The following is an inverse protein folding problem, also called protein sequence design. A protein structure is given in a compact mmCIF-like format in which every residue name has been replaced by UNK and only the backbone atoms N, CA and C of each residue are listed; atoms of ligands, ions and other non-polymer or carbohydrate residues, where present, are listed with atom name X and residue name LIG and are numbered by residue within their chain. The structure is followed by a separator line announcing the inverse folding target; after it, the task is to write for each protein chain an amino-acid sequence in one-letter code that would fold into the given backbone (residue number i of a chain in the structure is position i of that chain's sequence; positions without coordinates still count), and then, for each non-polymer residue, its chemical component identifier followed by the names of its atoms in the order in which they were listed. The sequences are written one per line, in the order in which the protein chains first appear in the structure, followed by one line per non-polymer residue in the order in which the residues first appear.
data_IF_671546400437
#
_entry.id   IF_671546400437
#
_cell.length_a   1.000
_cell.length_b   1.000
_cell.length_c   1.000
_cell.angle_alpha   90.00
_cell.angle_beta   90.00
_cell.angle_gamma   90.00
#
_symmetry.space_group_name_H-M   'P 1'
#
loop_
_entity.id
_entity.type
_entity.pdbx_description
1 polymer ?
#
# COMPACT_ATOMS: atom_id res chain seq x y z
N UNK A 1 -25.37 12.64 23.33
CA UNK A 1 -25.49 13.20 21.95
C UNK A 1 -25.36 12.55 21.11
N UNK A 2 -26.23 12.48 20.30
CA UNK A 2 -26.14 11.39 18.76
C UNK A 2 -25.08 12.46 17.60
N UNK A 3 -24.61 11.75 16.84
CA UNK A 3 -23.50 11.93 16.21
C UNK A 3 -24.48 12.51 14.92
N UNK A 4 -23.92 13.46 14.41
CA UNK A 4 -24.50 14.33 12.88
C UNK A 4 -23.94 13.14 11.63
N UNK A 5 -24.58 13.21 10.61
CA UNK A 5 -23.65 12.91 9.33
C UNK A 5 -22.51 13.84 9.31
N UNK A 6 -22.27 15.24 9.02
CA UNK A 6 -20.99 15.21 9.07
C UNK A 6 -19.66 14.97 10.05
N UNK A 7 -19.97 14.32 11.25
CA UNK A 7 -19.10 13.92 12.13
C UNK A 7 -19.13 12.38 11.73
N UNK A 8 -19.95 11.92 11.35
CA UNK A 8 -19.70 10.38 10.34
C UNK A 8 -18.66 10.91 9.23
N UNK A 9 -18.85 11.26 8.49
CA UNK A 9 -18.54 11.89 7.01
C UNK A 9 -16.63 12.27 7.43
N UNK A 10 -16.61 13.02 8.12
CA UNK A 10 -15.43 13.61 8.95
C UNK A 10 -14.44 12.13 9.42
N UNK A 11 -15.14 10.98 9.98
CA UNK A 11 -14.50 10.15 10.78
C UNK A 11 -14.25 8.84 9.43
N UNK A 12 -14.96 8.99 8.57
CA UNK A 12 -15.16 7.46 7.85
C UNK A 12 -14.75 7.66 6.19
N UNK A 13 -14.71 8.94 6.10
CA UNK A 13 -14.42 9.06 4.53
C UNK A 13 -13.09 9.13 4.50
N UNK A 14 -12.25 8.59 3.07
CA UNK A 14 -11.07 8.71 3.46
C UNK A 14 -10.19 9.02 2.22
N UNK A 15 -11.12 9.22 1.14
CA UNK A 15 -10.94 9.70 -0.52
C UNK A 15 -10.79 10.99 -0.87
N UNK A 16 -10.62 11.02 -1.90
CA UNK A 16 -10.18 12.96 -2.34
C UNK A 16 -9.36 13.57 -1.37
N UNK A 17 -10.07 14.56 -0.98
CA UNK A 17 -9.30 15.36 -0.21
C UNK A 17 -10.37 14.96 1.24
N UNK A 18 -10.67 14.38 1.96
CA UNK A 18 -11.07 14.03 3.36
C UNK A 18 -10.37 13.74 3.86
N UNK A 19 -10.33 14.97 5.16
CA UNK A 19 -9.31 15.51 6.13
C UNK A 19 -8.85 14.07 6.48
N UNK A 20 -9.36 12.89 7.51
CA UNK A 20 -8.83 12.05 8.09
C UNK A 20 -8.24 11.35 6.78
N UNK A 21 -8.30 11.38 5.31
CA UNK A 21 -7.50 10.54 4.39
C UNK A 21 -6.20 11.38 4.28
N UNK A 22 -6.06 12.39 4.64
CA UNK A 22 -5.53 13.37 4.59
C UNK A 22 -4.56 13.68 5.81
N UNK A 23 -4.71 13.25 7.11
CA UNK A 23 -3.98 12.89 8.06
C UNK A 23 -3.49 11.51 8.38
N UNK A 24 -4.30 10.14 7.44
CA UNK A 24 -3.74 8.63 7.40
C UNK A 24 -2.80 9.00 6.76
N UNK A 25 -2.93 9.14 5.15
CA UNK A 25 -1.32 9.77 4.26
C UNK A 25 -0.26 10.13 4.77
N UNK A 26 -0.38 11.10 5.58
CA UNK A 26 0.70 11.99 6.00
C UNK A 26 1.39 11.87 7.10
N UNK A 27 0.77 11.21 8.28
CA UNK A 27 1.02 10.51 9.45
C UNK A 27 1.48 8.92 10.03
N UNK A 28 1.02 8.17 9.19
CA UNK A 28 1.21 6.99 9.61
C UNK A 28 1.68 5.73 8.64
N UNK A 29 2.38 4.48 9.06
CA UNK A 29 2.63 3.81 8.18
C UNK A 29 1.49 2.77 7.94
N UNK A 30 0.80 2.34 7.08
CA UNK A 30 -0.49 1.83 6.38
C UNK A 30 0.48 0.50 5.75
N UNK A 31 -0.23 -0.72 6.67
CA UNK A 31 0.23 -2.28 6.18
C UNK A 31 -0.37 -2.31 4.69
N UNK A 32 0.53 -2.35 3.71
CA UNK A 32 -0.01 -2.75 2.09
C UNK A 32 -0.22 -3.80 2.08
N UNK A 33 0.85 -4.94 1.88
CA UNK A 33 0.60 -6.13 1.59
C UNK A 33 1.19 -7.29 2.50
N UNK A 34 1.06 -8.20 2.71
CA UNK A 34 2.64 -9.43 2.86
C UNK A 34 3.47 -9.54 1.86
N UNK A 35 4.41 -9.15 2.51
CA UNK A 35 5.64 -9.16 1.57
C UNK A 35 6.10 -9.90 0.65
N UNK A 36 5.43 -11.78 1.05
CA UNK A 36 5.56 -12.90 -0.07
C UNK A 36 4.81 -12.52 -0.91
N UNK A 37 3.98 -11.82 -0.68
CA UNK A 37 3.59 -11.64 -2.40
C UNK A 37 4.03 -10.70 -3.35
N UNK A 38 5.40 -10.61 -3.21
CA UNK A 38 6.34 -9.19 -3.89
C UNK A 38 7.52 -10.14 -4.23
N UNK A 39 7.83 -11.21 -5.54
CA UNK A 39 9.28 -11.27 -5.66
C UNK A 39 9.91 -10.38 -6.66
N UNK A 40 11.25 -10.56 -6.79
CA UNK A 40 12.21 -9.51 -7.32
C UNK A 40 11.89 -9.82 -9.05
N UNK A 41 11.48 -8.72 -9.56
CA UNK A 41 10.91 -8.68 -11.09
C UNK A 41 9.71 -9.49 -11.26
N UNK A 42 9.42 -9.86 -10.12
CA UNK A 42 8.28 -10.44 -10.16
C UNK A 42 6.92 -9.49 -10.57
N UNK A 43 5.57 -9.96 -10.69
CA UNK A 43 4.60 -9.17 -10.79
C UNK A 43 3.75 -8.28 -10.30
N UNK A 44 4.06 -7.12 -10.51
CA UNK A 44 3.72 -5.69 -10.21
C UNK A 44 2.12 -6.07 -9.35
N UNK A 45 1.59 -4.91 -8.24
CA UNK A 45 0.38 -5.26 -7.45
C UNK A 45 -0.36 -4.68 -7.40
N UNK A 46 -1.39 -4.13 -7.73
CA UNK A 46 -2.28 -2.86 -7.79
C UNK A 46 -2.80 -2.84 -6.01
N UNK A 47 -2.48 -1.82 -5.18
CA UNK A 47 -3.15 -1.49 -4.13
C UNK A 47 -3.96 -0.40 -3.82
N UNK A 48 -4.66 -0.72 -2.95
CA UNK A 48 -5.98 0.79 -2.49
C UNK A 48 -6.01 0.79 -1.39
N UNK A 49 -4.99 1.80 -0.60
CA UNK A 49 -5.21 2.63 0.09
C UNK A 49 -5.67 4.04 0.26
N UNK A 50 -6.12 4.21 1.17
CA UNK A 50 -6.79 5.24 1.89
C UNK A 50 -7.53 6.62 0.78
N UNK A 51 -8.45 5.73 -0.55
CA UNK A 51 -9.49 5.99 -1.30
C UNK A 51 -8.22 5.97 -2.76
N UNK A 52 -7.27 6.04 -2.88
CA UNK A 52 -6.17 6.11 -4.21
C UNK A 52 -5.79 4.47 -4.20
N UNK A 53 -5.77 4.47 -5.88
CA UNK A 53 -4.94 3.01 -6.25
C UNK A 53 -3.37 3.39 -6.12
N UNK A 54 -2.51 2.76 -5.98
CA UNK A 54 -0.84 2.70 -6.17
C UNK A 54 -0.67 1.42 -7.17
N UNK A 55 0.84 1.23 -7.54
CA UNK A 55 1.12 0.20 -7.84
C UNK A 55 2.23 -0.09 -6.81
N UNK A 56 2.85 -1.66 -7.04
CA UNK A 56 4.45 -1.82 -5.82
C UNK A 56 4.51 -2.95 -6.51
N UNK A 57 5.95 -2.91 -6.38
CA UNK A 57 6.57 -4.21 -6.91
C UNK A 57 8.26 -4.12 -6.42
N UNK A 58 8.55 -5.36 -6.45
CA UNK A 58 9.96 -5.63 -6.14
C UNK A 58 11.14 -5.51 -7.38
N UNK A 59 12.19 -4.59 -7.26
CA UNK A 59 12.91 -4.19 -7.96
C UNK A 59 14.16 -5.59 -7.67
N UNK A 60 14.61 -6.25 -9.53
CA UNK A 60 16.22 -6.49 -9.68
C UNK A 60 16.74 -6.78 -8.04
N UNK A 61 17.02 -5.74 -7.79
CA UNK A 61 17.50 -5.69 -6.39
C UNK A 61 17.58 -6.10 -5.33
N UNK A 62 15.82 -6.19 -5.21
CA UNK A 62 14.90 -6.63 -3.75
C UNK A 62 14.48 -5.87 -3.01
N UNK A 63 14.60 -4.36 -3.99
CA UNK A 63 13.74 -3.19 -2.96
C UNK A 63 12.60 -3.09 -3.47
N UNK A 64 11.85 -2.44 -2.42
CA UNK A 64 10.46 -2.23 -3.01
C UNK A 64 9.80 -0.78 -3.33
N UNK A 65 9.42 -0.68 -4.44
CA UNK A 65 8.61 0.59 -5.22
C UNK A 65 7.34 0.44 -4.88
N UNK A 66 6.86 1.89 -4.45
CA UNK A 66 5.20 1.97 -4.43
C UNK A 66 5.24 3.38 -5.21
N UNK A 67 4.49 3.45 -6.41
CA UNK A 67 4.12 4.30 -7.50
C UNK A 67 2.72 4.49 -7.28
N UNK A 68 2.13 6.10 -8.05
CA UNK A 68 0.98 5.93 -8.52
C UNK A 68 0.36 4.88 -9.82
N UNK A 69 -0.32 4.62 -9.64
CA UNK A 69 -1.07 3.24 -10.34
C UNK A 69 -0.68 3.89 -11.80
N UNK A 70 -1.06 5.13 -12.55
CA UNK A 70 -1.32 5.34 -13.22
C UNK A 70 -0.19 5.94 -14.14
N UNK A 71 0.18 5.42 -15.42
CA UNK A 71 1.22 5.94 -16.57
C UNK A 71 1.09 7.77 -16.60
N UNK A 72 2.10 8.28 -16.43
CA UNK A 72 1.76 9.84 -16.97
C UNK A 72 1.40 10.09 -17.83
N UNK A 73 2.06 9.16 -19.20
CA UNK A 73 1.66 8.93 -20.34
C UNK A 73 0.49 9.12 -21.05
N UNK A 74 -0.45 7.94 -20.44
CA UNK A 74 -1.73 7.91 -21.08
C UNK A 74 -2.80 7.16 -20.29
N UNK A 75 -2.48 7.44 -19.16
CA UNK A 75 -3.10 6.76 -17.82
C UNK A 75 -3.14 5.30 -17.93
N UNK A 76 -2.50 4.62 -18.92
CA UNK A 76 -2.14 2.87 -18.29
C UNK A 76 -2.24 2.69 -16.95
N UNK A 77 -2.58 1.60 -16.90
CA UNK A 77 -2.35 0.63 -15.08
C UNK A 77 -0.83 0.41 -15.65
N UNK A 78 0.07 0.40 -14.22
CA UNK A 78 1.02 0.47 -14.34
C UNK A 78 1.23 -1.29 -13.61
N UNK A 79 0.29 -1.40 -13.02
CA UNK A 79 0.14 -3.07 -12.22
C UNK A 79 -0.35 -3.71 -13.38
N UNK A 80 -0.59 -3.90 -14.67
CA UNK A 80 -0.19 -4.28 -16.16
C UNK A 80 0.95 -4.25 -16.33
N UNK A 81 2.08 -3.77 -15.98
CA UNK A 81 3.60 -3.55 -16.11
C UNK A 81 4.15 -4.73 -16.06
N UNK A 82 5.43 -4.44 -16.88
CA UNK A 82 6.32 -5.42 -16.39
C UNK A 82 7.41 -5.20 -15.67
N UNK A 83 7.96 -5.87 -14.59
CA UNK A 83 8.87 -5.48 -13.51
C UNK A 83 10.44 -6.48 -14.29
N UNK A 84 11.36 -5.52 -14.61
CA UNK A 84 12.32 -6.18 -14.99
C UNK A 84 13.61 -4.92 -14.83
N UNK A 85 14.70 -5.65 -14.66
CA UNK A 85 15.83 -4.87 -14.73
C UNK A 85 15.87 -3.45 -14.30
N UNK A 86 15.89 -3.76 -12.92
CA UNK A 86 15.32 -2.75 -11.90
C UNK A 86 14.60 -1.06 -12.71
N UNK A 87 13.62 -2.13 -13.27
CA UNK A 87 12.37 -0.63 -13.22
C UNK A 87 11.12 -1.10 -13.99
N UNK A 88 10.01 -0.63 -13.56
CA UNK A 88 8.61 -1.16 -13.86
C UNK A 88 7.95 -0.53 -15.36
N UNK A 89 8.26 -1.51 -16.69
CA UNK A 89 7.66 -0.87 -17.93
C UNK A 89 6.19 -1.13 -18.22
N UNK A 90 5.74 0.23 -18.42
CA UNK A 90 4.62 0.07 -18.81
C UNK A 90 4.27 -0.63 -20.20
N UNK A 91 3.18 -1.21 -20.28
CA UNK A 91 2.89 -2.83 -21.22
C UNK A 91 2.30 -1.22 -22.82
N UNK A 92 2.14 -0.19 -22.42
CA UNK A 92 1.18 0.19 -23.59
C UNK A 92 2.13 0.80 -24.52
N UNK A 93 3.49 1.80 -24.18
CA UNK A 93 4.41 2.46 -24.65
C UNK A 93 5.92 1.75 -24.63
N UNK A 94 5.97 1.12 -23.23
CA UNK A 94 7.70 0.82 -22.97
C UNK A 94 7.97 1.84 -22.09
N UNK A 95 7.53 2.97 -21.40
CA UNK A 95 7.68 3.97 -20.30
C UNK A 95 8.20 3.26 -19.37
N UNK A 96 9.59 3.18 -18.73
CA UNK A 96 10.19 2.26 -17.72
C UNK A 96 10.21 3.40 -16.73
N UNK A 97 9.59 3.40 -15.59
CA UNK A 97 9.96 3.81 -14.12
C UNK A 97 11.30 2.63 -12.82
N UNK A 98 11.80 3.80 -12.04
CA UNK A 98 12.27 3.02 -11.47
C UNK A 98 11.47 2.91 -9.79
N UNK A 99 12.80 2.34 -8.96
CA UNK A 99 11.72 2.61 -7.20
C UNK A 99 11.35 3.88 -6.91
N UNK A 100 12.07 4.67 -7.63
CA UNK A 100 12.21 6.40 -7.23
C UNK A 100 11.45 7.66 -7.79
N UNK A 101 10.51 6.50 -8.76
CA UNK A 101 9.42 7.34 -9.88
C UNK A 101 10.29 8.11 -10.85
N UNK A 102 11.41 7.77 -11.19
CA UNK A 102 12.09 8.17 -12.56
C UNK A 102 11.63 7.45 -13.45
N UNK A 103 11.55 8.57 -14.56
CA UNK A 103 11.38 7.64 -16.34
C UNK A 103 13.10 7.13 -16.49
N UNK A 104 12.92 6.65 -16.74
CA UNK A 104 14.46 5.68 -16.85
C UNK A 104 14.53 5.58 -18.64
N UNK A 105 13.68 4.92 -19.07
CA UNK A 105 13.75 4.57 -20.77
C UNK A 105 11.97 5.18 -20.98
N UNK A 106 11.95 5.60 -22.40
CA UNK A 106 10.99 6.07 -23.21
C UNK A 106 11.34 5.71 -24.58
N UNK A 107 11.29 4.70 -25.12
CA UNK A 107 10.95 4.16 -26.37
C UNK A 107 10.55 5.01 -27.51
N UNK A 108 9.43 5.77 -27.31
CA UNK A 108 8.69 6.60 -28.30
C UNK A 108 9.26 7.99 -28.48
N UNK A 109 10.70 8.05 -27.67
CA UNK A 109 10.91 9.54 -27.56
C UNK A 109 12.42 9.62 -28.16
N UNK A 110 12.33 9.91 -29.98
CA UNK A 110 13.49 9.43 -30.62
C UNK A 110 14.75 10.80 -30.15
N UNK A 111 14.45 11.54 -30.33
CA UNK A 111 15.24 12.76 -29.63
C UNK A 111 15.34 13.20 -28.32
N UNK A 112 16.81 13.81 -27.94
CA UNK A 112 17.04 13.80 -26.26
C UNK A 112 16.53 13.23 -25.60
N UNK A 113 16.14 11.82 -25.71
CA UNK A 113 15.37 11.15 -24.64
C UNK A 113 15.86 11.35 -23.47
N UNK A 114 17.45 11.25 -23.27
CA UNK A 114 17.77 11.38 -21.60
C UNK A 114 17.04 12.47 -20.91
N UNK A 115 17.17 13.87 -21.88
CA UNK A 115 17.03 14.73 -20.91
C UNK A 115 15.43 14.77 -21.09
N UNK A 116 14.58 14.24 -21.81
CA UNK A 116 13.04 14.31 -21.46
C UNK A 116 12.54 13.02 -20.30
N UNK A 117 13.32 11.95 -20.16
CA UNK A 117 13.02 11.18 -19.23
C UNK A 117 13.73 11.72 -17.92
N UNK A 118 14.90 12.39 -17.71
CA UNK A 118 14.80 13.52 -16.31
C UNK A 118 13.97 14.57 -16.08
N UNK A 119 13.17 15.02 -17.25
CA UNK A 119 12.16 16.09 -17.22
C UNK A 119 10.70 15.48 -16.42
N UNK A 120 10.35 14.20 -16.78
CA UNK A 120 9.09 13.27 -16.18
C UNK A 120 9.41 12.62 -14.81
N UNK A 121 8.63 12.73 -13.85
CA UNK A 121 8.47 11.63 -12.70
C UNK A 121 7.28 11.46 -12.17
N UNK A 122 7.04 10.23 -11.94
CA UNK A 122 6.08 9.79 -11.48
C UNK A 122 5.78 9.91 -9.95
N UNK A 123 4.80 10.17 -8.91
CA UNK A 123 5.12 10.16 -7.82
C UNK A 123 5.32 8.95 -7.24
N UNK A 124 5.99 8.54 -6.10
CA UNK A 124 6.59 7.70 -5.31
C UNK A 124 6.35 7.96 -4.43
N UNK A 125 6.30 6.67 -3.26
CA UNK A 125 5.67 6.76 -1.92
C UNK A 125 6.99 5.91 -0.98
N UNK A 126 7.35 6.13 0.16
CA UNK A 126 7.89 5.51 1.32
C UNK A 126 7.65 3.96 1.07
N UNK A 127 8.72 3.18 1.35
CA UNK A 127 8.15 1.77 1.59
C UNK A 127 9.30 0.85 2.97
N UNK A 128 8.49 0.01 3.43
CA UNK A 128 9.72 -0.21 4.36
C UNK A 128 9.07 -1.72 4.66
N UNK A 129 9.68 -2.61 4.41
CA UNK A 129 9.41 -4.19 4.88
C UNK A 129 9.94 -4.81 6.38
N UNK A 130 8.98 -4.79 7.12
CA UNK A 130 9.21 -5.35 8.55
C UNK A 130 8.02 -6.29 9.24
N UNK A 131 8.42 -7.23 9.80
CA UNK A 131 7.53 -8.24 10.17
C UNK A 131 7.08 -8.89 9.19
N UNK A 132 7.42 -9.20 8.07
CA UNK A 132 6.37 -10.12 7.11
C UNK A 132 5.50 -9.50 6.21
N UNK A 133 5.25 -7.86 6.54
CA UNK A 133 4.36 -6.94 5.91
C UNK A 133 5.60 -5.91 5.29
N UNK A 134 4.86 -5.82 3.96
CA UNK A 134 4.90 -4.53 3.32
C UNK A 134 4.61 -3.05 4.35
N UNK A 135 4.94 -1.73 4.28
CA UNK A 135 4.28 -1.14 5.00
C UNK A 135 4.63 0.72 4.06
N UNK A 136 3.74 1.50 4.02
CA UNK A 136 4.12 2.30 3.22
C UNK A 136 3.63 3.41 4.01
N UNK A 137 4.24 5.16 3.62
CA UNK A 137 4.07 5.87 4.00
C UNK A 137 3.39 6.58 2.81
N UNK A 138 2.83 7.35 2.62
CA UNK A 138 1.81 8.10 1.42
C UNK A 138 1.84 9.49 1.72
N UNK A 139 2.73 9.99 2.43
CA UNK A 139 2.85 11.50 3.20
C UNK A 139 3.83 11.94 2.16
N UNK A 140 3.92 13.42 2.22
CA UNK A 140 5.23 14.13 1.54
C UNK A 140 6.11 14.77 2.96
N UNK A 141 7.01 15.17 2.47
CA UNK A 141 8.61 16.03 3.15
C UNK A 141 9.08 14.58 4.32
N UNK A 142 9.30 15.33 5.45
CA UNK A 142 10.24 14.73 6.45
C UNK A 142 8.95 12.88 6.65
N UNK A 143 9.91 11.89 6.45
CA UNK A 143 9.34 10.72 6.39
C UNK A 143 9.30 10.33 8.29
N UNK A 144 7.41 9.81 8.80
CA UNK A 144 8.00 9.85 10.17
C UNK A 144 8.83 8.21 10.55
N UNK A 145 9.28 8.18 12.00
CA UNK A 145 10.06 7.12 11.73
C UNK A 145 8.48 6.22 12.16
N UNK A 146 9.09 4.68 11.51
CA UNK A 146 8.53 3.63 12.44
C UNK A 146 8.29 3.07 13.23
N UNK A 147 6.53 3.15 13.51
CA UNK A 147 6.18 2.47 15.15
C UNK A 147 7.14 1.41 15.81
N UNK A 148 7.00 1.58 17.29
CA UNK A 148 8.12 0.70 17.93
C UNK A 148 6.86 -0.50 17.68
N UNK A 149 6.28 -1.35 16.75
CA UNK A 149 5.60 -2.35 17.18
C UNK A 149 6.66 -3.71 17.35
N UNK A 150 6.60 -4.55 18.52
CA UNK A 150 7.31 -5.94 18.93
C UNK A 150 6.95 -6.75 17.82
N UNK A 151 5.79 -7.09 17.50
CA UNK A 151 6.00 -8.31 16.73
C UNK A 151 6.88 -8.08 15.60
N UNK A 152 6.79 -6.77 14.70
CA UNK A 152 8.02 -6.95 13.61
C UNK A 152 9.27 -7.06 13.75
N UNK A 153 9.74 -7.68 14.88
CA UNK A 153 11.05 -7.86 15.05
C UNK A 153 11.05 -9.25 15.30
N UNK A 154 10.09 -10.25 15.52
CA UNK A 154 9.61 -11.62 15.84
C UNK A 154 10.33 -12.42 14.76
N UNK A 155 10.68 -13.23 15.22
CA UNK A 155 11.53 -14.18 14.61
C UNK A 155 10.20 -14.97 13.44
N UNK A 156 10.61 -15.75 12.20
CA UNK A 156 9.82 -15.44 10.56
C UNK A 156 8.87 -16.88 11.37
N UNK A 157 9.42 -18.08 12.55
CA UNK A 157 8.86 -19.12 12.74
C UNK A 157 8.03 -18.57 13.65
N UNK A 158 7.49 -17.74 14.34
CA UNK A 158 7.28 -16.67 15.64
C UNK A 158 5.74 -16.13 14.99
N UNK A 159 5.68 -15.63 13.81
CA UNK A 159 5.07 -14.96 13.21
C UNK A 159 4.07 -15.55 11.93
N UNK A 160 2.70 -15.21 11.75
CA UNK A 160 1.78 -15.43 10.63
C UNK A 160 1.30 -14.39 10.03
N UNK A 161 1.52 -13.93 8.87
CA UNK A 161 1.12 -12.61 7.95
C UNK A 161 -0.26 -13.02 6.94
N UNK A 162 -1.08 -12.91 7.39
CA UNK A 162 -2.48 -12.81 6.88
C UNK A 162 -2.92 -11.77 6.10
N UNK A 163 -3.90 -11.73 5.37
CA UNK A 163 -4.58 -10.47 4.53
C UNK A 163 -6.08 -11.00 4.22
N UNK A 164 -7.02 -10.20 4.43
CA UNK A 164 -8.23 -10.51 4.17
C UNK A 164 -8.97 -9.00 3.36
N UNK A 165 -9.72 -8.78 2.16
CA UNK A 165 -10.37 -7.86 1.83
C UNK A 165 -12.21 -7.86 2.83
N UNK A 166 -12.19 -6.74 3.31
CA UNK A 166 -13.44 -7.21 4.10
C UNK A 166 -14.17 -5.35 3.05
N UNK A 167 -15.55 -5.91 2.93
CA UNK A 167 -16.55 -4.81 2.17
C UNK A 167 -16.86 -3.80 2.98
N UNK A 168 -16.57 -3.42 4.08
CA UNK A 168 -16.74 -2.33 5.09
C UNK A 168 -16.12 -1.17 5.09
N UNK A 169 -16.42 -0.11 5.68
CA UNK A 169 -15.89 0.71 6.18
C UNK A 169 -14.76 0.59 7.45
N UNK A 170 -13.88 0.92 7.01
CA UNK A 170 -12.31 0.83 7.90
C UNK A 170 -12.72 0.89 9.77
N UNK A 171 -13.64 1.90 9.82
CA UNK A 171 -14.08 2.40 11.44
C UNK A 171 -14.80 1.20 11.81
N UNK A 172 -15.32 0.21 11.12
CA UNK A 172 -16.35 -0.68 11.56
C UNK A 172 -15.38 -1.63 11.80
N UNK A 173 -14.03 -2.11 11.08
CA UNK A 173 -13.44 -3.29 11.62
C UNK A 173 -12.25 -3.14 12.65
N UNK A 174 -12.33 -1.48 12.71
CA UNK A 174 -11.49 -1.07 14.05
C UNK A 174 -12.32 -0.98 14.85
N UNK A 175 -13.62 -0.88 15.26
CA UNK A 175 -14.24 -0.70 16.49
C UNK A 175 -14.55 -2.59 16.78
N UNK A 176 -14.95 -3.27 15.43
CA UNK A 176 -15.58 -4.64 16.04
C UNK A 176 -14.10 -5.02 16.67
N UNK A 177 -12.88 -5.37 16.33
CA UNK A 177 -12.03 -5.11 16.93
C UNK A 177 -11.41 -5.10 18.50
N UNK A 178 -11.50 -4.19 18.97
CA UNK A 178 -11.91 -3.76 20.25
C UNK A 178 -13.09 -3.55 20.93
N UNK A 179 -14.08 -4.59 20.79
CA UNK A 179 -15.42 -4.42 21.21
C UNK A 179 -15.11 -6.26 21.80
N UNK A 180 -15.03 -6.30 23.15
CA UNK A 180 -14.99 -7.49 23.53
C UNK A 180 -16.49 -8.18 23.58
N UNK A 181 -17.61 -7.47 23.97
CA UNK A 181 -18.75 -8.22 23.87
C UNK A 181 -18.86 -9.20 22.46
N UNK A 182 -18.67 -8.67 21.75
CA UNK A 182 -19.01 -9.79 20.10
C UNK A 182 -18.47 -11.34 20.21
N UNK A 183 -17.06 -11.34 21.29
CA UNK A 183 -16.58 -12.64 21.59
C UNK A 183 -17.41 -13.49 21.71
N UNK A 184 -17.89 -13.16 22.77
CA UNK A 184 -18.79 -13.90 23.63
C UNK A 184 -20.12 -14.42 22.74
N UNK A 185 -21.00 -13.64 21.70
CA UNK A 185 -21.63 -13.87 21.17
C UNK A 185 -21.50 -14.39 19.19
N UNK A 186 -20.60 -13.99 19.18
CA UNK A 186 -20.32 -14.29 17.58
C UNK A 186 -19.44 -15.71 17.38
N UNK A 187 -18.53 -15.43 18.52
CA UNK A 187 -17.49 -16.44 18.63
C UNK A 187 -17.51 -17.55 19.58
N UNK A 188 -19.11 -17.67 20.11
CA UNK A 188 -19.57 -18.42 21.09
C UNK A 188 -19.08 -20.04 20.64
N UNK A 189 -18.95 -20.49 19.32
CA UNK A 189 -18.83 -21.79 18.92
C UNK A 189 -17.34 -22.19 18.89
N UNK A 190 -16.44 -21.19 19.26
CA UNK A 190 -14.94 -21.48 19.44
C UNK A 190 -14.55 -20.96 20.44
N UNK A 191 -15.45 -20.32 21.51
CA UNK A 191 -14.97 -20.14 23.07
C UNK A 191 -15.54 -21.13 23.92
N UNK A 192 -16.51 -22.29 23.15
CA UNK A 192 -17.17 -23.22 23.80
C UNK A 192 -16.03 -24.33 23.87
N UNK A 193 -15.56 -24.23 22.34
CA UNK A 193 -14.91 -25.48 22.34
C UNK A 193 -13.51 -25.85 23.23
N UNK A 194 -12.77 -24.25 23.09
CA UNK A 194 -12.02 -24.20 24.88
C UNK A 194 -12.01 -24.73 25.68
N UNK A 195 -12.91 -25.25 26.63
CA UNK A 195 -13.64 -25.14 27.58
C UNK A 195 -13.93 -26.79 28.12
N UNK A 196 -13.63 -27.52 26.73
CA UNK A 196 -13.92 -29.25 26.66
C UNK A 196 -12.23 -29.90 26.37
N UNK A 197 -11.27 -29.44 26.55
CA UNK A 197 -10.19 -30.14 27.02
C UNK A 197 -9.54 -30.40 28.36
#
# INVERSE_FOLDING_TARGET
MALTAQDYDMMTLVEGDAPLGGMLRQHYWLPAIPADKLEADGRPYRVRLVGRNYVIFRNTDGVVGILDELCPHRRASLALGQNRENGLTCIYHGWKFDVDGNLVDAPNVETNREAFCKSVKLNRYKAVERGGIIWVWLGTGAVPHFPALPFVDLPADQRSVTSVECPTNYLQGVEASMDTTHVSFLHQSVVELGGNT
#
